data_IF_734216751629
#
_entry.id   IF_734216751629
#
_cell.length_a   1.000
_cell.length_b   1.000
_cell.length_c   1.000
_cell.angle_alpha   90.00
_cell.angle_beta   90.00
_cell.angle_gamma   90.00
#
_symmetry.space_group_name_H-M   'P 1'
#
loop_
_entity.id
_entity.type
_entity.pdbx_description
1 polymer ?
#
# COMPACT_ATOMS: atom_id res chain seq x y z
N UNK A 1 -5.05 11.39 -0.31
CA UNK A 1 -4.93 10.08 1.04
C UNK A 1 -3.80 9.61 0.88
N UNK A 2 -3.49 9.15 2.37
CA UNK A 2 -2.29 8.87 2.74
C UNK A 2 -2.57 6.99 2.96
N UNK A 3 -1.59 6.83 2.65
CA UNK A 3 -1.57 5.29 3.02
C UNK A 3 -1.69 4.89 4.07
N UNK A 4 -2.09 3.96 4.41
CA UNK A 4 -2.38 3.97 5.90
C UNK A 4 -1.91 2.11 6.50
N UNK A 5 -0.77 1.93 5.93
CA UNK A 5 -0.68 0.50 6.33
C UNK A 5 1.06 0.91 7.31
N UNK A 6 0.94 0.18 8.35
CA UNK A 6 2.23 -0.09 8.89
C UNK A 6 3.48 -0.89 8.83
N UNK A 7 3.64 -0.77 7.66
CA UNK A 7 4.50 -1.54 6.87
C UNK A 7 5.07 -0.37 5.88
N UNK A 8 6.51 0.13 5.78
CA UNK A 8 7.03 0.83 4.69
C UNK A 8 6.78 0.12 3.29
N UNK A 9 6.69 1.23 2.79
CA UNK A 9 6.76 0.65 0.68
C UNK A 9 8.32 0.69 0.50
N UNK A 10 9.20 0.15 1.24
CA UNK A 10 9.91 -1.05 0.68
C UNK A 10 10.04 -2.49 1.37
N UNK A 11 9.55 -2.81 2.56
CA UNK A 11 9.21 -3.95 3.13
C UNK A 11 8.03 -4.52 2.46
N UNK A 12 6.98 -4.01 1.67
CA UNK A 12 6.13 -4.37 0.82
C UNK A 12 6.30 -4.57 -0.53
N UNK A 13 7.36 -3.91 -1.03
CA UNK A 13 7.94 -3.81 -2.54
C UNK A 13 9.01 -5.37 -2.38
N UNK A 14 9.41 -5.10 -1.40
CA UNK A 14 10.40 -6.78 -1.37
C UNK A 14 9.80 -8.08 -0.79
N UNK A 15 8.99 -7.93 0.00
CA UNK A 15 8.06 -9.24 0.56
C UNK A 15 7.32 -9.70 -0.85
N UNK A 16 6.54 -8.71 -1.34
CA UNK A 16 5.91 -8.83 -2.65
C UNK A 16 6.33 -9.47 -4.39
N UNK A 17 7.61 -9.32 -4.35
CA UNK A 17 8.21 -9.75 -5.33
C UNK A 17 9.06 -11.21 -4.70
N UNK A 18 9.18 -11.63 -3.23
CA UNK A 18 9.63 -12.88 -2.95
C UNK A 18 8.71 -14.02 -2.68
N UNK A 19 7.39 -13.09 -2.81
CA UNK A 19 6.12 -13.63 -2.68
C UNK A 19 5.96 -14.21 -4.23
N UNK A 20 5.66 -13.51 -5.07
CA UNK A 20 5.81 -13.51 -6.65
C UNK A 20 6.83 -14.63 -7.12
N UNK A 21 7.84 -14.77 -6.88
CA UNK A 21 9.40 -15.35 -7.38
C UNK A 21 8.75 -17.04 -6.61
N UNK A 22 8.36 -17.04 -5.55
CA UNK A 22 8.05 -18.55 -4.87
C UNK A 22 7.97 -19.74 -5.80
N UNK A 23 6.97 -19.43 -6.90
CA UNK A 23 6.78 -20.85 -7.58
C UNK A 23 7.77 -20.90 -8.58
N UNK A 24 8.56 -19.90 -8.70
CA UNK A 24 10.04 -20.08 -9.69
C UNK A 24 11.23 -20.80 -8.46
N UNK A 25 11.21 -20.49 -7.69
CA UNK A 25 12.59 -20.52 -6.71
C UNK A 25 12.77 -21.73 -6.07
N UNK A 26 10.91 -22.52 -5.85
CA UNK A 26 10.53 -23.42 -5.07
C UNK A 26 10.56 -23.04 -3.53
N UNK A 27 10.83 -21.93 -3.06
CA UNK A 27 11.04 -21.17 -1.94
C UNK A 27 9.78 -21.50 -0.83
N UNK A 28 9.75 -22.24 0.46
CA UNK A 28 8.62 -22.19 1.06
C UNK A 28 8.18 -20.70 1.52
N UNK A 29 6.98 -21.02 2.45
CA UNK A 29 6.52 -19.31 3.24
C UNK A 29 7.13 -19.29 4.30
N UNK A 30 7.90 -20.52 5.31
CA UNK A 30 8.63 -20.19 6.19
C UNK A 30 10.34 -19.25 5.63
N UNK A 31 10.97 -19.44 4.63
CA UNK A 31 11.67 -18.89 4.19
C UNK A 31 11.84 -17.65 3.98
N UNK A 32 10.59 -17.41 3.53
CA UNK A 32 9.87 -16.07 2.97
C UNK A 32 9.76 -15.36 4.50
N UNK A 33 9.31 -15.79 5.57
CA UNK A 33 9.35 -15.17 6.72
C UNK A 33 10.63 -14.87 7.23
N UNK A 34 10.78 -16.53 7.08
CA UNK A 34 13.15 -15.82 8.11
C UNK A 34 13.70 -15.00 7.23
N UNK A 35 13.32 -15.03 5.94
CA UNK A 35 14.45 -13.39 5.06
C UNK A 35 13.85 -12.10 5.74
N UNK A 36 11.95 -12.55 5.65
CA UNK A 36 11.98 -11.07 6.02
C UNK A 36 12.46 -10.47 7.46
N UNK A 37 11.66 -11.22 8.44
CA UNK A 37 12.28 -11.18 9.56
C UNK A 37 14.25 -10.76 9.80
N UNK A 38 14.99 -11.51 8.95
CA UNK A 38 16.68 -11.18 8.93
C UNK A 38 16.86 -10.28 8.65
N UNK A 39 15.46 -9.42 7.19
CA UNK A 39 16.14 -8.20 6.86
C UNK A 39 15.53 -6.85 7.59
N UNK A 40 14.17 -7.08 8.30
CA UNK A 40 13.36 -6.31 8.78
C UNK A 40 13.64 -5.82 9.87
N UNK A 41 13.99 -7.20 10.89
CA UNK A 41 14.53 -7.19 12.41
C UNK A 41 12.42 -7.51 12.86
N UNK A 42 11.58 -7.64 11.77
CA UNK A 42 10.24 -7.60 12.15
C UNK A 42 9.04 -8.77 11.93
N UNK A 43 8.04 -9.29 12.46
CA UNK A 43 7.35 -10.00 12.01
C UNK A 43 6.71 -9.70 10.88
N UNK A 44 6.74 -11.21 10.53
CA UNK A 44 5.84 -10.81 8.91
C UNK A 44 4.52 -10.97 8.67
N UNK A 45 4.07 -9.89 7.74
CA UNK A 45 2.43 -9.67 7.78
C UNK A 45 1.43 -11.09 7.95
N UNK A 46 0.51 -10.97 7.78
CA UNK A 46 -0.47 -11.95 7.45
C UNK A 46 -0.21 -12.55 6.09
N UNK A 47 -0.41 -13.72 6.10
CA UNK A 47 -0.43 -14.48 4.60
C UNK A 47 -1.58 -13.28 3.44
N UNK A 48 -2.69 -13.13 4.05
CA UNK A 48 -3.47 -12.59 3.02
C UNK A 48 -2.94 -11.27 2.50
N UNK A 49 -2.54 -10.54 3.58
CA UNK A 49 -1.93 -9.10 3.34
C UNK A 49 -0.85 -9.57 2.30
N UNK A 50 0.31 -10.16 3.04
CA UNK A 50 1.42 -10.68 1.46
C UNK A 50 0.76 -10.82 0.11
N UNK A 51 -0.08 -11.45 -0.09
CA UNK A 51 -0.58 -12.30 -1.14
C UNK A 51 -1.38 -10.59 -2.00
N UNK A 52 -2.13 -10.14 -1.16
CA UNK A 52 -2.83 -8.67 -1.58
C UNK A 52 -1.83 -7.84 -2.07
N UNK A 53 -0.17 -7.65 -1.90
CA UNK A 53 0.28 -6.86 -1.74
C UNK A 53 1.18 -7.05 -3.36
N UNK A 54 1.70 -8.58 -3.30
CA UNK A 54 2.03 -9.22 -4.52
C UNK A 54 0.60 -9.25 -5.53
N UNK A 55 0.17 -9.11 -5.78
CA UNK A 55 -1.40 -9.45 -6.46
C UNK A 55 -1.31 -8.07 -7.32
N UNK A 56 -0.97 -6.87 -6.31
CA UNK A 56 -1.33 -5.35 -6.33
C UNK A 56 0.11 -5.22 -6.92
N UNK A 57 0.49 -5.50 -6.49
CA UNK A 57 2.20 -5.16 -6.93
C UNK A 57 2.35 -4.97 -8.48
N UNK A 58 1.75 -6.65 -8.95
CA UNK A 58 1.64 -7.28 -9.95
C UNK A 58 1.48 -6.64 -11.44
N UNK A 59 -0.13 -6.71 -10.52
CA UNK A 59 -1.56 -6.61 -11.58
C UNK A 59 -1.64 -4.94 -11.63
N UNK A 60 -1.27 -3.96 -11.04
CA UNK A 60 -1.38 -2.96 -11.02
C UNK A 60 -0.53 -2.29 -10.97
N UNK A 61 0.57 -2.41 -10.65
CA UNK A 61 1.92 -1.44 -10.55
C UNK A 61 1.97 -0.63 -9.42
N UNK A 62 1.28 -1.06 -8.55
CA UNK A 62 0.53 -0.20 -7.11
C UNK A 62 1.03 -1.11 -5.71
N UNK A 63 1.98 -0.68 -4.71
CA UNK A 63 1.74 -1.39 -3.63
C UNK A 63 1.36 -0.56 -2.46
N UNK A 64 0.41 0.90 -2.82
CA UNK A 64 -0.08 1.51 -2.03
C UNK A 64 -1.45 0.79 -1.42
N UNK A 65 -1.72 1.08 -0.20
CA UNK A 65 -3.59 1.22 -0.03
C UNK A 65 -4.06 1.30 -1.22
N UNK A 66 -5.19 0.79 -1.76
CA UNK A 66 -6.38 1.78 -2.66
C UNK A 66 -7.11 2.37 -1.07
N UNK A 67 -7.25 3.36 -1.58
CA UNK A 67 -8.09 4.26 -1.07
C UNK A 67 -9.48 3.04 -0.36
N UNK A 68 -10.06 3.43 0.72
CA UNK A 68 -11.18 2.47 0.90
C UNK A 68 -12.37 3.32 0.38
N UNK A 69 -13.20 2.72 -0.70
CA UNK A 69 -14.45 2.88 -1.25
C UNK A 69 -15.64 3.12 -0.23
N UNK A 70 -15.13 4.40 0.62
CA UNK A 70 -16.41 4.85 1.43
C UNK A 70 -16.91 5.96 0.84
N UNK A 71 -18.05 6.48 1.42
CA UNK A 71 -19.19 7.31 1.17
C UNK A 71 -18.25 8.67 1.13
N UNK A 72 -18.17 9.39 -0.39
CA UNK A 72 -17.67 10.81 -0.25
C UNK A 72 -18.09 11.43 0.83
N UNK A 73 -17.19 11.92 1.44
CA UNK A 73 -16.66 12.54 2.97
C UNK A 73 -18.16 13.94 1.72
N UNK A 74 -18.91 14.36 2.53
CA UNK A 74 -19.52 15.73 1.60
C UNK A 74 -19.02 16.96 2.99
N UNK A 75 -17.67 16.87 3.43
CA UNK A 75 -17.03 18.14 3.59
C UNK A 75 -16.67 18.75 2.53
N UNK A 76 -17.78 19.63 2.34
CA UNK A 76 -17.26 21.35 1.51
C UNK A 76 -16.32 21.94 1.61
N UNK A 77 -15.43 21.90 1.16
CA UNK A 77 -14.39 22.31 1.09
C UNK A 77 -14.61 24.04 0.82
N UNK A 78 -14.06 25.06 1.99
CA UNK A 78 -14.64 26.08 1.84
C UNK A 78 -14.33 27.12 0.65
N UNK A 79 -12.77 26.42 1.06
CA UNK A 79 -11.92 27.39 0.15
C UNK A 79 -12.09 27.69 -1.60
N UNK A 80 -13.13 26.48 -1.98
CA UNK A 80 -13.66 26.89 -3.77
C UNK A 80 -14.32 28.40 -3.75
N UNK A 81 -15.53 28.11 -3.00
CA UNK A 81 -16.23 29.45 -2.83
C UNK A 81 -15.20 30.50 -2.32
N UNK A 82 -14.36 30.70 -0.94
CA UNK A 82 -13.22 31.99 -0.94
C UNK A 82 -12.42 32.71 -1.66
N UNK A 83 -12.03 31.50 -2.91
CA UNK A 83 -11.60 31.75 -4.37
C UNK A 83 -12.28 32.84 -5.37
N UNK A 84 -13.48 32.49 -5.46
CA UNK A 84 -14.23 33.21 -6.40
C UNK A 84 -14.60 34.45 -5.91
N UNK A 85 -14.59 34.73 -4.59
CA UNK A 85 -15.13 35.92 -3.92
C UNK A 85 -14.20 36.86 -4.11
N UNK A 86 -12.50 36.27 -4.21
CA UNK A 86 -11.38 37.21 -4.12
C UNK A 86 -11.07 37.45 -5.86
N UNK A 87 -11.84 37.34 -6.99
CA UNK A 87 -11.64 37.56 -7.82
C UNK A 87 -12.47 38.74 -8.70
N UNK A 88 -13.88 38.82 -8.04
CA UNK A 88 -14.87 39.31 -8.09
C UNK A 88 -14.83 41.12 -7.50
N UNK A 89 -13.47 41.24 -7.07
CA UNK A 89 -13.42 42.67 -6.61
C UNK A 89 -11.72 43.57 -6.96
N UNK A 90 -11.59 43.10 -8.36
CA UNK A 90 -10.85 44.08 -8.83
C UNK A 90 -11.07 44.75 -10.16
#
# INVERSE_FOLDING_TARGET
MADTSDYTIEERIVTSTWVHERPRTGKTSEQVCTHFQLRFGRELPPKRTLLRWEQTGFATGSIKDNPRSGRTSTKWEPWREVAASVEDHQ
#
